data_IF_912552008478
#
_entry.id   IF_912552008478
#
_cell.length_a   1.000
_cell.length_b   1.000
_cell.length_c   1.000
_cell.angle_alpha   90.00
_cell.angle_beta   90.00
_cell.angle_gamma   90.00
#
_symmetry.space_group_name_H-M   'P 1'
#
loop_
_entity.id
_entity.type
_entity.pdbx_description
1 polymer ?
#
# COMPACT_ATOMS: atom_id res chain seq x y z
N UNK A 1 79.27 -63.50 -25.67
CA UNK A 1 77.47 -62.27 -25.12
C UNK A 1 78.07 -60.74 -24.99
N UNK A 2 77.17 -60.50 -26.39
CA UNK A 2 77.74 -58.50 -25.81
C UNK A 2 76.22 -58.35 -25.54
N UNK A 3 76.64 -57.02 -24.34
CA UNK A 3 75.39 -57.15 -23.45
C UNK A 3 75.38 -55.86 -24.36
N UNK A 4 74.26 -55.62 -24.34
CA UNK A 4 73.45 -54.31 -25.00
C UNK A 4 73.89 -53.15 -24.04
N UNK A 5 73.92 -52.09 -25.17
CA UNK A 5 74.27 -50.54 -24.28
C UNK A 5 73.42 -49.75 -24.25
N UNK A 6 73.07 -49.24 -22.70
CA UNK A 6 72.34 -48.39 -21.64
C UNK A 6 71.88 -46.95 -22.61
N UNK A 7 72.69 -47.18 -23.24
CA UNK A 7 72.88 -45.47 -23.87
C UNK A 7 71.56 -44.99 -24.70
N UNK A 8 70.20 -45.47 -24.41
CA UNK A 8 69.43 -45.25 -25.39
C UNK A 8 68.27 -44.61 -24.08
N UNK A 9 68.84 -44.78 -23.02
CA UNK A 9 67.56 -44.00 -21.90
C UNK A 9 68.47 -42.31 -21.77
N UNK A 10 68.29 -42.00 -23.26
CA UNK A 10 68.82 -40.40 -22.95
C UNK A 10 67.13 -39.26 -22.56
N UNK A 11 66.92 -39.04 -21.48
CA UNK A 11 66.02 -38.03 -20.77
C UNK A 11 65.39 -37.42 -22.16
N UNK A 12 64.21 -38.22 -22.61
CA UNK A 12 63.34 -37.69 -23.49
C UNK A 12 62.64 -36.65 -22.87
N UNK A 13 62.87 -35.08 -22.88
CA UNK A 13 62.05 -34.12 -22.33
C UNK A 13 60.60 -34.34 -22.25
N UNK A 14 59.85 -34.12 -21.16
CA UNK A 14 58.52 -34.60 -21.22
C UNK A 14 57.74 -33.97 -22.27
N UNK A 15 57.36 -34.43 -23.12
CA UNK A 15 56.91 -33.83 -24.68
C UNK A 15 55.29 -33.24 -24.46
N UNK A 16 55.33 -31.68 -24.76
CA UNK A 16 54.18 -31.23 -24.58
C UNK A 16 53.20 -32.21 -24.90
N UNK A 17 53.12 -33.47 -25.65
CA UNK A 17 51.95 -33.87 -25.90
C UNK A 17 51.28 -35.09 -24.33
N UNK A 18 52.65 -35.26 -24.08
CA UNK A 18 52.09 -36.20 -22.62
C UNK A 18 51.29 -35.00 -21.92
N UNK A 19 51.79 -33.42 -22.01
CA UNK A 19 50.55 -32.93 -20.99
C UNK A 19 49.45 -32.65 -21.49
N UNK A 20 49.11 -32.63 -22.72
CA UNK A 20 47.68 -32.60 -23.16
C UNK A 20 46.85 -33.79 -23.22
N UNK A 21 47.57 -34.87 -23.00
CA UNK A 21 46.66 -36.45 -22.66
C UNK A 21 45.94 -36.21 -21.08
N UNK A 22 46.44 -35.20 -20.32
CA UNK A 22 45.95 -35.32 -19.06
C UNK A 22 44.78 -33.92 -18.84
N UNK A 23 44.50 -33.43 -20.19
CA UNK A 23 43.39 -32.49 -20.56
C UNK A 23 41.98 -32.74 -20.09
N UNK A 24 41.93 -33.84 -20.68
CA UNK A 24 40.41 -34.72 -20.63
C UNK A 24 39.83 -35.17 -19.72
N UNK A 25 40.95 -35.65 -18.44
CA UNK A 25 40.97 -35.83 -17.20
C UNK A 25 40.34 -34.71 -16.32
N UNK A 26 41.35 -33.69 -16.26
CA UNK A 26 41.07 -32.17 -15.66
C UNK A 26 39.52 -31.48 -16.35
N UNK A 27 39.56 -31.69 -17.40
CA UNK A 27 37.97 -31.33 -17.57
C UNK A 27 36.89 -32.01 -17.04
N UNK A 28 36.89 -33.56 -16.82
CA UNK A 28 36.02 -34.40 -16.71
C UNK A 28 35.98 -34.00 -15.31
N UNK A 29 36.81 -33.76 -14.58
CA UNK A 29 36.89 -33.40 -12.69
C UNK A 29 36.37 -32.00 -12.44
N UNK A 30 36.82 -31.06 -13.52
CA UNK A 30 36.20 -29.44 -13.71
C UNK A 30 34.50 -29.59 -14.03
N UNK A 31 34.27 -30.46 -14.49
CA UNK A 31 32.62 -30.50 -15.09
C UNK A 31 31.80 -31.50 -13.51
N UNK A 32 32.60 -32.33 -13.24
CA UNK A 32 32.23 -33.20 -11.98
C UNK A 32 31.66 -31.82 -10.71
N UNK A 33 32.78 -30.96 -10.57
CA UNK A 33 32.92 -30.30 -9.15
C UNK A 33 31.67 -29.16 -9.42
N UNK A 34 31.41 -28.43 -11.03
CA UNK A 34 30.80 -27.36 -11.27
C UNK A 34 29.07 -28.19 -11.36
N UNK A 35 28.88 -29.69 -11.43
CA UNK A 35 28.03 -30.54 -11.28
C UNK A 35 27.20 -30.27 -9.19
N UNK A 36 28.25 -31.12 -8.86
CA UNK A 36 28.15 -30.70 -7.52
C UNK A 36 27.85 -29.10 -7.18
N UNK A 37 28.71 -27.89 -7.39
CA UNK A 37 27.69 -26.70 -7.11
C UNK A 37 26.64 -26.41 -7.58
N UNK A 38 26.09 -27.01 -8.77
CA UNK A 38 24.70 -26.88 -9.57
C UNK A 38 23.84 -27.79 -8.70
N UNK A 39 24.22 -28.69 -8.24
CA UNK A 39 23.50 -29.93 -7.38
C UNK A 39 22.84 -28.89 -6.11
N UNK A 40 24.28 -28.53 -5.17
CA UNK A 40 23.88 -27.35 -4.26
C UNK A 40 22.93 -26.71 -4.36
N UNK A 41 22.62 -25.67 -5.31
CA UNK A 41 21.41 -24.78 -5.54
C UNK A 41 22.04 -23.44 -4.93
N UNK A 42 23.06 -23.06 -5.67
CA UNK A 42 23.37 -21.11 -4.93
C UNK A 42 22.70 -21.02 -5.40
N UNK A 43 21.91 -19.98 -4.33
CA UNK A 43 21.05 -19.27 -4.27
C UNK A 43 21.69 -17.66 -4.16
N UNK A 44 21.15 -16.57 -4.91
CA UNK A 44 21.52 -15.39 -4.63
C UNK A 44 20.21 -14.47 -3.94
N UNK A 45 20.19 -14.02 -2.74
CA UNK A 45 19.63 -12.75 -2.25
C UNK A 45 19.68 -12.16 -2.72
N UNK A 46 18.99 -11.76 -3.79
CA UNK A 46 18.65 -10.25 -4.21
C UNK A 46 17.79 -9.63 -2.96
N UNK A 47 17.68 -8.63 -2.57
CA UNK A 47 16.89 -7.99 -1.95
C UNK A 47 16.08 -6.84 -3.31
N UNK A 48 15.07 -7.80 -3.71
CA UNK A 48 14.33 -7.33 -4.74
C UNK A 48 13.27 -6.83 -3.52
N UNK A 49 13.44 -5.35 -3.05
CA UNK A 49 12.52 -4.67 -2.38
C UNK A 49 10.97 -5.05 -3.48
N UNK A 50 10.39 -6.30 -3.55
CA UNK A 50 9.07 -6.46 -3.73
C UNK A 50 8.65 -5.81 -2.71
N UNK A 51 8.46 -4.50 -3.18
CA UNK A 51 7.27 -3.52 -2.20
C UNK A 51 5.88 -4.08 -2.55
N UNK A 52 5.26 -5.27 -2.52
CA UNK A 52 3.72 -4.92 -2.41
C UNK A 52 3.35 -4.37 -1.69
N UNK A 53 3.06 -3.55 -2.37
CA UNK A 53 2.60 -2.73 -1.61
C UNK A 53 1.24 -2.72 -1.53
N UNK A 54 0.64 -4.07 -0.79
CA UNK A 54 -0.61 -3.69 0.00
C UNK A 54 -1.23 -2.70 -0.17
N UNK A 55 -2.18 -2.21 -0.80
CA UNK A 55 -3.15 -1.29 -0.94
C UNK A 55 -3.79 -1.12 0.63
N UNK A 56 -4.05 0.32 1.15
CA UNK A 56 -5.02 0.10 2.33
C UNK A 56 -6.07 0.76 1.89
N UNK A 57 -7.12 -0.12 2.41
CA UNK A 57 -8.32 -0.10 2.08
C UNK A 57 -9.19 1.54 3.21
N UNK A 58 -9.27 2.45 2.51
CA UNK A 58 -9.77 3.54 3.13
C UNK A 58 -11.20 3.87 2.49
N UNK A 59 -12.30 4.35 3.59
CA UNK A 59 -13.31 5.37 3.22
C UNK A 59 -13.75 6.43 3.60
N UNK A 60 -14.01 7.61 3.07
CA UNK A 60 -14.43 8.91 3.21
C UNK A 60 -15.83 8.53 3.80
N UNK A 61 -15.97 9.13 5.40
CA UNK A 61 -17.35 8.92 5.76
C UNK A 61 -17.48 10.86 5.67
N UNK A 62 -18.11 11.07 4.91
CA UNK A 62 -18.56 12.73 4.93
C UNK A 62 -19.64 13.28 5.64
N UNK A 63 -19.35 14.16 6.30
CA UNK A 63 -20.63 14.84 6.57
C UNK A 63 -21.08 15.86 5.77
N UNK A 64 -22.70 15.47 4.91
CA UNK A 64 -23.15 16.55 3.77
C UNK A 64 -24.20 17.64 4.68
N UNK A 65 -24.53 17.37 5.84
CA UNK A 65 -25.35 18.36 5.97
C UNK A 65 -25.40 19.84 5.91
N UNK A 66 -26.33 20.48 6.22
CA UNK A 66 -26.13 22.28 5.60
C UNK A 66 -25.50 22.94 6.54
N UNK A 67 -24.66 22.96 7.67
CA UNK A 67 -23.73 23.18 8.41
C UNK A 67 -22.66 23.31 7.80
N UNK A 68 -22.21 22.04 6.93
CA UNK A 68 -20.86 22.23 6.08
C UNK A 68 -20.99 23.52 5.00
N UNK A 69 -22.25 24.06 4.89
CA UNK A 69 -21.86 25.31 4.20
C UNK A 69 -21.41 26.94 4.85
N UNK A 70 -21.30 26.34 5.91
CA UNK A 70 -20.28 27.39 6.47
C UNK A 70 -18.85 27.90 5.90
N UNK A 71 -18.92 29.04 6.22
CA UNK A 71 -17.39 29.66 5.49
C UNK A 71 -16.16 30.45 6.08
N UNK A 72 -15.60 29.52 6.97
CA UNK A 72 -14.79 29.63 7.97
C UNK A 72 -13.91 29.00 7.46
N UNK A 73 -14.07 28.44 5.92
CA UNK A 73 -12.80 27.46 4.77
C UNK A 73 -13.76 28.50 3.76
N UNK A 74 -12.38 27.94 2.81
CA UNK A 74 -12.61 28.76 1.56
C UNK A 74 -12.71 28.01 0.64
N UNK A 75 -13.69 27.54 -0.25
CA UNK A 75 -15.07 28.95 0.00
C UNK A 75 -16.00 28.21 0.79
N UNK A 76 -16.08 27.35 1.13
CA UNK A 76 -17.30 26.44 2.51
C UNK A 76 -16.00 25.12 2.77
N UNK A 77 -16.82 24.51 3.87
CA UNK A 77 -16.35 23.52 4.84
C UNK A 77 -16.09 21.88 3.76
N UNK A 78 -17.62 22.21 2.98
CA UNK A 78 -17.60 20.86 2.43
C UNK A 78 -17.14 21.01 1.32
N UNK A 79 -16.59 22.03 0.87
CA UNK A 79 -15.79 22.00 -0.76
C UNK A 79 -14.23 22.06 -0.61
N UNK A 80 -13.68 22.49 0.60
CA UNK A 80 -12.73 22.55 1.49
C UNK A 80 -12.45 21.00 1.58
N UNK A 81 -13.04 20.99 2.36
CA UNK A 81 -12.65 18.91 2.45
C UNK A 81 -12.90 18.15 1.08
N UNK A 82 -13.45 18.57 0.42
CA UNK A 82 -13.53 17.84 -0.95
C UNK A 82 -12.26 18.09 -2.05
N UNK A 83 -11.86 19.39 -2.15
CA UNK A 83 -10.98 19.41 -2.58
C UNK A 83 -9.51 18.78 -2.10
N UNK A 84 -9.02 18.98 -0.46
CA UNK A 84 -8.12 18.02 0.27
C UNK A 84 -8.60 16.55 -0.01
N UNK A 85 -9.70 16.00 0.06
CA UNK A 85 -9.59 14.73 0.01
C UNK A 85 -9.41 14.22 -1.38
N UNK A 86 -9.67 14.97 -2.53
CA UNK A 86 -9.40 14.68 -3.99
C UNK A 86 -7.28 14.29 -4.05
N UNK A 87 -6.92 15.76 -3.36
CA UNK A 87 -5.57 15.82 -3.55
C UNK A 87 -5.06 14.38 -2.76
N UNK A 88 -5.19 14.17 -1.85
CA UNK A 88 -5.13 12.78 -0.83
C UNK A 88 -5.35 11.62 -1.54
N UNK A 89 -6.32 11.77 -2.32
CA UNK A 89 -6.70 10.07 -3.30
C UNK A 89 -5.60 10.32 -4.41
N UNK A 90 -5.04 11.43 -4.78
CA UNK A 90 -4.54 11.71 -6.27
C UNK A 90 -3.02 11.15 -6.17
N UNK A 91 -2.49 11.55 -4.84
CA UNK A 91 -1.24 11.20 -4.26
C UNK A 91 -1.25 9.42 -3.83
N UNK A 92 -2.45 9.21 -3.72
CA UNK A 92 -2.32 7.58 -2.99
C UNK A 92 -2.24 6.17 -4.45
N UNK A 93 -1.49 5.72 -5.66
CA UNK A 93 -1.43 4.92 -6.72
C UNK A 93 -2.52 3.66 -6.20
N UNK A 94 -2.06 2.76 -5.18
CA UNK A 94 -2.07 1.94 -4.78
C UNK A 94 -3.27 1.43 -3.43
N UNK A 95 -3.80 2.18 -3.02
CA UNK A 95 -4.89 2.40 -2.24
C UNK A 95 -6.27 2.49 -2.66
N UNK A 96 -7.06 1.14 -2.36
CA UNK A 96 -8.47 1.48 -2.42
C UNK A 96 -9.42 2.21 -1.78
N UNK A 97 -9.88 3.24 -2.41
CA UNK A 97 -10.82 4.21 -1.40
C UNK A 97 -11.91 3.88 -2.22
N UNK A 98 -13.41 4.56 -0.88
CA UNK A 98 -14.54 4.72 -0.86
C UNK A 98 -15.00 5.95 -0.80
N UNK A 99 -16.58 6.36 -1.16
CA UNK A 99 -16.95 7.63 -0.22
C UNK A 99 -18.27 7.38 0.45
N UNK A 100 -18.87 7.48 1.12
CA UNK A 100 -19.88 7.50 2.05
C UNK A 100 -20.44 8.90 2.71
N UNK A 101 -21.57 9.15 1.97
CA UNK A 101 -21.78 10.82 2.68
C UNK A 101 -23.05 10.35 3.64
N UNK A 102 -23.24 11.66 4.69
CA UNK A 102 -24.26 11.14 5.41
C UNK A 102 -24.32 12.70 6.02
N UNK A 103 -26.33 12.83 6.56
CA UNK A 103 -26.47 14.14 7.34
C UNK A 103 -27.57 12.92 7.94
N UNK A 104 -28.98 13.47 7.68
CA UNK A 104 -30.32 12.92 8.46
C UNK A 104 -29.82 11.32 8.23
N UNK A 105 -29.75 10.75 6.71
CA UNK A 105 -29.41 9.47 6.81
C UNK A 105 -28.04 9.49 5.97
N UNK A 106 -27.92 8.02 5.68
CA UNK A 106 -26.17 7.90 5.21
C UNK A 106 -26.72 6.66 3.93
N UNK A 107 -25.61 7.11 2.90
CA UNK A 107 -25.42 6.10 1.63
C UNK A 107 -24.24 6.39 1.28
N UNK A 108 -23.85 4.97 0.52
CA UNK A 108 -22.83 4.93 -0.26
C UNK A 108 -22.23 5.30 -2.20
N UNK A 109 -21.95 7.17 -1.50
CA UNK A 109 -21.73 7.46 -3.03
C UNK A 109 -20.50 6.75 -3.83
N UNK A 110 -19.89 6.01 -3.32
CA UNK A 110 -18.59 5.07 -4.13
C UNK A 110 -18.27 4.11 -3.32
N UNK A 111 -18.49 2.75 -3.86
CA UNK A 111 -18.00 1.73 -3.24
C UNK A 111 -16.36 1.85 -3.28
N UNK A 112 -15.23 0.66 -2.48
CA UNK A 112 -14.12 0.44 -2.47
C UNK A 112 -13.48 0.37 -3.92
N UNK A 113 -12.76 1.03 -4.30
CA UNK A 113 -12.10 0.89 -5.86
C UNK A 113 -10.77 1.15 -6.09
N UNK A 114 -10.41 0.86 -6.71
CA UNK A 114 -8.77 1.65 -7.07
C UNK A 114 -9.20 2.57 -8.55
N UNK A 115 -9.96 2.95 -9.05
CA UNK A 115 -10.31 3.69 -10.26
C UNK A 115 -10.30 5.21 -9.60
N UNK A 116 -9.25 5.57 -9.71
CA UNK A 116 -9.18 7.07 -8.85
C UNK A 116 -10.15 8.25 -9.40
N UNK A 117 -10.09 7.88 -11.40
CA UNK A 117 -11.05 8.82 -12.31
C UNK A 117 -12.21 9.01 -11.56
N UNK A 118 -12.85 7.65 -11.66
CA UNK A 118 -14.25 7.66 -11.18
C UNK A 118 -14.46 7.68 -9.57
N UNK A 119 -13.45 7.96 -8.74
CA UNK A 119 -14.07 8.10 -7.51
C UNK A 119 -13.65 9.89 -7.25
N UNK A 120 -12.60 10.13 -7.72
CA UNK A 120 -13.03 12.01 -8.01
C UNK A 120 -13.78 12.65 -8.92
N UNK A 121 -14.57 11.92 -9.83
CA UNK A 121 -15.69 12.65 -9.89
C UNK A 121 -17.07 12.63 -9.51
N UNK A 122 -16.92 11.21 -8.62
CA UNK A 122 -17.81 11.06 -7.62
C UNK A 122 -17.52 12.09 -6.26
N UNK A 123 -16.55 12.38 -6.11
CA UNK A 123 -16.19 13.26 -4.84
C UNK A 123 -16.47 14.65 -5.10
N UNK A 124 -16.71 14.76 -6.44
CA UNK A 124 -16.63 16.45 -7.14
C UNK A 124 -18.37 16.55 -6.80
N UNK A 125 -18.91 15.25 -7.21
CA UNK A 125 -20.89 15.49 -7.35
C UNK A 125 -21.04 15.29 -5.72
N UNK A 126 -20.53 15.05 -4.49
CA UNK A 126 -20.98 15.51 -3.44
C UNK A 126 -21.67 16.33 -3.33
N UNK A 127 -22.50 17.06 -2.67
CA UNK A 127 -23.37 18.36 -2.55
C UNK A 127 -24.22 18.44 -1.25
N UNK A 128 -24.45 19.22 -0.83
CA UNK A 128 -25.98 19.25 0.45
C UNK A 128 -27.03 19.41 -0.55
N UNK A 129 -28.26 19.06 0.53
CA UNK A 129 -29.47 18.90 0.05
C UNK A 129 -30.14 17.40 -0.66
N UNK A 130 -28.89 16.56 -1.02
CA UNK A 130 -29.21 15.24 -1.24
C UNK A 130 -30.17 14.14 -0.32
N UNK A 131 -29.85 14.56 0.96
CA UNK A 131 -30.60 13.91 1.79
C UNK A 131 -31.29 14.94 2.74
N UNK A 132 -32.46 13.96 3.53
CA UNK A 132 -32.85 14.91 4.65
C UNK A 132 -31.29 15.89 5.90
N UNK A 133 -32.07 16.85 5.71
CA UNK A 133 -30.78 17.79 6.66
C UNK A 133 -30.67 17.23 8.05
N UNK A 134 -29.58 17.13 8.94
CA UNK A 134 -29.33 16.51 9.77
C UNK A 134 -27.70 15.86 10.24
N UNK A 135 -27.74 15.25 11.06
CA UNK A 135 -25.97 14.63 11.68
C UNK A 135 -26.34 13.21 12.06
N UNK A 136 -26.17 12.60 11.39
CA UNK A 136 -26.26 10.80 11.90
C UNK A 136 -25.31 10.43 12.11
N UNK A 137 -24.13 10.95 12.60
CA UNK A 137 -22.81 10.42 12.99
C UNK A 137 -22.61 8.91 12.98
N UNK A 138 -23.44 7.95 13.36
CA UNK A 138 -23.83 6.66 14.00
C UNK A 138 -23.80 6.20 12.65
N UNK A 139 -25.05 6.50 11.87
CA UNK A 139 -25.56 5.48 10.52
C UNK A 139 -24.36 5.68 9.55
N UNK A 140 -23.80 6.68 9.81
CA UNK A 140 -22.46 7.45 8.69
C UNK A 140 -21.37 6.46 8.60
N UNK A 141 -21.08 6.06 9.94
CA UNK A 141 -19.86 5.29 10.43
C UNK A 141 -20.09 3.75 10.37
N UNK A 142 -21.69 3.49 10.71
CA UNK A 142 -22.09 2.33 10.41
C UNK A 142 -22.08 1.62 9.14
N UNK A 143 -22.47 2.22 7.82
CA UNK A 143 -22.53 2.53 6.79
C UNK A 143 -21.01 2.20 6.21
N UNK A 144 -20.24 3.18 6.54
CA UNK A 144 -18.61 3.02 6.01
C UNK A 144 -18.07 1.76 6.58
N UNK A 145 -18.08 1.24 8.11
CA UNK A 145 -17.99 -0.35 8.15
C UNK A 145 -18.50 -1.01 7.39
N UNK A 146 -19.84 -1.07 6.99
CA UNK A 146 -20.96 -1.90 6.11
C UNK A 146 -20.05 -2.51 4.82
N UNK A 147 -19.54 -1.39 4.31
CA UNK A 147 -18.78 -0.97 2.74
C UNK A 147 -16.84 -1.72 2.97
N UNK A 148 -16.55 -2.23 4.75
CA UNK A 148 -15.24 -2.61 4.84
C UNK A 148 -14.90 -3.77 5.18
N UNK A 149 -16.71 -4.42 5.89
CA UNK A 149 -16.51 -5.59 6.67
C UNK A 149 -16.03 -6.79 5.72
N UNK A 150 -15.97 -7.13 4.63
CA UNK A 150 -15.61 -8.25 4.41
C UNK A 150 -14.45 -7.67 3.07
N UNK A 151 -13.65 -6.70 3.93
CA UNK A 151 -12.45 -6.16 3.24
C UNK A 151 -11.05 -7.30 3.62
N UNK A 152 -10.22 -7.98 2.81
CA UNK A 152 -9.10 -8.54 3.16
C UNK A 152 -8.20 -7.83 3.49
N UNK A 153 -8.13 -6.71 3.48
CA UNK A 153 -6.59 -5.97 3.14
C UNK A 153 -6.16 -5.52 5.03
N UNK A 154 -5.05 -5.51 4.98
CA UNK A 154 -4.19 -5.74 6.29
C UNK A 154 -4.58 -4.31 7.44
N UNK A 155 -4.80 -3.06 6.60
CA UNK A 155 -4.54 -2.03 7.03
C UNK A 155 -6.62 -1.54 6.40
N UNK A 156 -7.56 -1.34 6.97
CA UNK A 156 -9.01 -1.01 6.83
C UNK A 156 -8.61 0.47 7.62
N UNK A 157 -9.33 2.05 7.37
CA UNK A 157 -9.33 3.11 7.48
C UNK A 157 -10.78 3.21 7.65
N UNK A 158 -11.30 4.17 8.58
CA UNK A 158 -12.09 5.08 7.38
C UNK A 158 -11.85 6.31 8.49
N UNK A 159 -11.65 7.67 7.86
CA UNK A 159 -12.28 9.12 7.73
C UNK A 159 -13.39 9.62 7.71
N UNK A 160 -13.63 10.06 9.13
CA UNK A 160 -15.09 10.38 9.41
C UNK A 160 -15.05 11.73 10.01
N UNK A 161 -15.55 12.51 9.13
CA UNK A 161 -15.85 14.17 8.76
C UNK A 161 -16.67 14.81 9.44
N UNK A 162 -17.09 15.38 10.19
CA UNK A 162 -18.27 15.75 10.33
C UNK A 162 -17.68 17.74 11.22
N UNK A 163 -19.25 18.41 11.13
CA UNK A 163 -18.92 19.34 11.90
C UNK A 163 -20.03 19.80 12.52
N UNK A 164 -20.81 18.58 12.94
CA UNK A 164 -21.88 19.02 14.23
C UNK A 164 -21.53 17.87 15.35
N UNK A 165 -22.77 17.85 16.23
CA UNK A 165 -23.32 17.57 17.07
C UNK A 165 -24.11 16.24 16.49
N UNK A 166 -24.33 14.89 17.27
CA UNK A 166 -25.06 13.75 16.15
C UNK A 166 -26.19 13.92 16.80
N UNK A 167 -27.26 14.00 15.99
CA UNK A 167 -28.79 14.76 16.66
C UNK A 167 -29.67 13.61 15.88
N UNK A 168 -29.36 13.06 14.56
CA UNK A 168 -30.58 12.42 14.01
C UNK A 168 -29.64 10.95 13.81
N UNK A 169 -30.49 9.68 13.20
CA UNK A 169 -30.14 8.34 13.37
C UNK A 169 -30.54 7.58 14.34
N UNK A 170 -30.48 6.14 13.65
CA UNK A 170 -31.05 4.53 14.50
C UNK A 170 -29.95 4.48 15.23
N UNK A 171 -28.81 4.63 14.45
CA UNK A 171 -27.21 3.93 15.10
C UNK A 171 -27.08 4.83 16.02
N UNK A 172 -26.36 4.29 17.73
CA UNK A 172 -25.62 4.94 18.25
C UNK A 172 -24.25 5.09 17.54
N UNK A 173 -23.49 6.09 17.69
CA UNK A 173 -21.87 6.31 17.43
C UNK A 173 -21.42 5.20 18.17
N UNK A 174 -20.91 5.46 19.49
CA UNK A 174 -20.75 4.48 20.09
C UNK A 174 -20.59 3.51 20.14
N UNK A 175 -21.99 2.25 19.29
CA UNK A 175 -22.31 1.47 18.85
C UNK A 175 -21.26 1.24 18.01
N UNK A 176 -21.90 1.85 16.27
CA UNK A 176 -21.20 1.98 15.75
C UNK A 176 -19.56 1.67 15.49
N UNK A 177 -19.03 2.71 16.73
CA UNK A 177 -17.63 2.13 17.01
C UNK A 177 -17.07 1.07 17.30
N UNK A 178 -17.60 0.47 18.15
CA UNK A 178 -17.52 -0.77 19.00
C UNK A 178 -17.76 -1.91 17.98
N UNK A 179 -18.61 -1.65 16.83
CA UNK A 179 -18.77 -2.71 15.40
C UNK A 179 -17.39 -2.48 15.01
N UNK A 180 -17.35 -1.30 14.47
CA UNK A 180 -15.66 -0.68 13.54
C UNK A 180 -14.44 -1.87 14.34
N UNK A 181 -14.64 -1.25 15.28
CA UNK A 181 -13.39 -1.98 16.38
C UNK A 181 -13.83 -3.85 16.49
N UNK A 182 -14.79 -4.41 16.28
CA UNK A 182 -14.85 -5.81 16.51
C UNK A 182 -14.12 -6.09 14.71
N UNK A 183 -14.45 -5.22 13.81
CA UNK A 183 -13.80 -5.47 12.31
C UNK A 183 -12.38 -5.05 12.63
N UNK A 184 -11.96 -4.83 13.43
CA UNK A 184 -10.40 -4.13 13.63
C UNK A 184 -10.16 -2.84 12.32
N UNK A 185 -11.25 -1.98 12.12
CA UNK A 185 -11.28 -0.97 11.78
C UNK A 185 -10.88 0.16 12.36
N UNK A 186 -9.96 0.95 11.87
CA UNK A 186 -9.54 2.49 12.69
C UNK A 186 -10.51 3.42 12.11
N UNK A 187 -10.90 3.99 12.45
CA UNK A 187 -11.60 5.37 12.72
C UNK A 187 -10.44 6.57 12.95
N UNK A 188 -10.00 7.57 11.94
CA UNK A 188 -9.73 8.99 12.32
C UNK A 188 -11.14 10.10 12.15
N UNK A 189 -11.05 10.73 13.05
CA UNK A 189 -12.19 11.73 13.11
C UNK A 189 -11.82 12.67 13.41
N UNK A 190 -12.72 13.50 12.30
CA UNK A 190 -11.67 15.40 11.65
C UNK A 190 -12.88 16.10 12.08
N UNK A 191 -13.31 16.88 13.33
CA UNK A 191 -14.06 18.07 13.47
C UNK A 191 -13.59 18.60 12.52
N UNK A 192 -14.42 19.37 11.59
CA UNK A 192 -13.95 20.91 10.82
C UNK A 192 -15.32 21.74 11.46
N UNK A 193 -14.21 22.76 11.88
CA UNK A 193 -15.09 24.25 11.56
C UNK A 193 -13.86 24.97 12.89
N UNK A 194 -13.77 26.33 12.83
CA UNK A 194 -12.90 27.59 13.49
C UNK A 194 -13.91 27.73 14.96
N UNK A 195 -12.75 27.78 16.00
CA UNK A 195 -13.66 28.34 17.09
C UNK A 195 -14.63 29.00 17.65
N UNK A 196 -15.32 29.27 18.02
CA UNK A 196 -16.50 29.99 18.29
C UNK A 196 -17.73 30.56 17.71
N UNK A 197 -17.67 31.22 16.11
CA UNK A 197 -18.59 31.39 15.22
C UNK A 197 -18.13 31.25 13.95
N UNK A 198 -19.14 30.86 13.16
CA UNK A 198 -18.68 30.87 11.47
C UNK A 198 -19.48 31.60 10.71
N UNK A 199 -19.38 32.43 9.56
CA UNK A 199 -20.08 32.97 8.67
C UNK A 199 -21.14 32.20 7.65
N UNK A 200 -22.22 31.74 7.72
CA UNK A 200 -23.47 31.00 7.25
C UNK A 200 -24.00 31.58 6.06
N UNK A 201 -24.23 31.23 5.44
CA UNK A 201 -25.01 31.45 4.27
C UNK A 201 -26.65 31.08 4.46
N UNK A 202 -27.39 32.42 4.30
CA UNK A 202 -29.08 32.68 4.73
C UNK A 202 -29.25 33.20 3.88
N UNK A 203 -30.58 32.15 3.52
CA UNK A 203 -31.84 32.88 2.20
C UNK A 203 -32.20 34.09 2.56
N UNK A 204 -32.53 34.61 2.24
CA UNK A 204 -33.53 35.87 2.69
C UNK A 204 -34.64 36.00 1.32
N UNK A 205 -35.08 36.90 1.28
CA UNK A 205 -36.15 37.44 0.26
C UNK A 205 -35.43 38.45 -0.40
N UNK A 206 -34.14 39.54 0.03
CA UNK A 206 -33.04 40.03 -0.54
C UNK A 206 -32.21 39.73 -1.37
N UNK A 207 -31.71 38.09 -1.15
CA UNK A 207 -30.85 37.62 -1.41
C UNK A 207 -30.05 36.66 -0.49
N UNK A 208 -28.71 36.14 -0.29
CA UNK A 208 -27.95 35.38 0.03
C UNK A 208 -27.61 36.35 1.12
N UNK A 209 -27.49 35.78 2.55
CA UNK A 209 -26.22 37.05 4.11
C UNK A 209 -25.91 36.33 4.63
N UNK A 210 -24.72 36.49 4.36
CA UNK A 210 -23.34 35.99 6.09
C UNK A 210 -23.79 35.92 7.59
N UNK A 211 -24.40 34.96 7.85
CA UNK A 211 -24.60 35.21 9.16
C UNK A 211 -23.45 34.66 10.38
N UNK A 212 -23.44 34.88 11.12
CA UNK A 212 -22.45 34.09 12.10
C UNK A 212 -23.27 33.05 12.96
N UNK A 213 -23.09 32.14 13.18
CA UNK A 213 -23.44 31.29 14.04
C UNK A 213 -22.78 30.39 15.22
N UNK A 214 -23.12 29.78 16.02
CA UNK A 214 -22.20 29.44 16.94
C UNK A 214 -21.69 27.88 15.93
N UNK A 215 -20.49 27.76 16.69
CA UNK A 215 -19.65 26.41 15.91
C UNK A 215 -20.09 25.22 17.35
N UNK A 216 -20.81 24.23 16.84
CA UNK A 216 -20.99 23.18 18.30
C UNK A 216 -20.37 21.80 17.27
N UNK A 217 -19.43 20.98 18.01
CA UNK A 217 -19.03 20.42 17.94
C UNK A 217 -18.93 19.25 18.81
N UNK A 218 -19.33 17.80 18.86
CA UNK A 218 -18.65 17.43 20.33
C UNK A 218 -17.28 16.34 19.95
N UNK A 219 -16.33 17.19 19.83
CA UNK A 219 -15.51 16.51 20.49
C UNK A 219 -15.06 15.05 21.21
N UNK A 220 -16.16 15.05 22.55
CA UNK A 220 -15.57 14.39 23.41
C UNK A 220 -16.26 12.84 22.42
N UNK A 221 -17.30 13.15 21.95
CA UNK A 221 -17.87 11.64 20.96
C UNK A 221 -16.98 11.46 20.27
N UNK A 222 -16.05 12.35 19.12
CA UNK A 222 -15.48 12.22 17.81
C UNK A 222 -13.76 11.51 18.56
N UNK A 223 -13.50 11.65 19.69
CA UNK A 223 -12.13 11.33 20.45
C UNK A 223 -12.69 9.80 20.94
N UNK A 224 -13.61 9.89 21.28
CA UNK A 224 -14.16 8.64 22.28
C UNK A 224 -14.23 7.47 20.90
N UNK A 225 -14.33 7.27 19.51
CA UNK A 225 -15.07 7.10 18.44
C UNK A 225 -13.71 6.12 18.21
N UNK A 226 -12.27 7.31 18.03
CA UNK A 226 -11.64 7.36 17.47
C UNK A 226 -10.39 6.50 18.54
N UNK A 227 -10.68 7.30 19.61
CA UNK A 227 -9.63 6.02 20.68
C UNK A 227 -10.38 4.95 20.65
N UNK A 228 -11.41 4.67 20.82
CA UNK A 228 -11.74 3.17 20.76
C UNK A 228 -12.09 2.11 19.66
N UNK A 229 -11.35 2.97 18.63
CA UNK A 229 -10.71 1.91 17.35
C UNK A 229 -9.66 1.68 17.06
N UNK A 230 -8.88 2.95 17.99
CA UNK A 230 -7.16 2.60 17.71
C UNK A 230 -7.31 3.49 16.80
N UNK A 231 -7.85 4.74 16.62
CA UNK A 231 -7.14 5.91 15.76
C UNK A 231 -6.56 6.81 16.21
N UNK A 232 -7.42 8.08 16.09
CA UNK A 232 -7.30 9.74 16.55
C UNK A 232 -8.01 10.96 16.13
N UNK A 233 -8.23 11.28 16.94
CA UNK A 233 -9.26 12.68 16.67
C UNK A 233 -8.29 13.76 16.08
N UNK A 234 -8.73 14.72 15.60
CA UNK A 234 -8.17 15.74 14.71
C UNK A 234 -9.16 16.82 14.68
N UNK A 235 -8.66 18.21 14.61
CA UNK A 235 -9.55 19.09 14.92
C UNK A 235 -8.91 20.41 13.70
N UNK A 236 -9.94 20.52 13.19
CA UNK A 236 -9.05 21.14 11.37
C UNK A 236 -10.36 22.51 11.55
N UNK A 237 -9.36 23.81 11.93
CA UNK A 237 -9.94 25.02 12.16
C UNK A 237 -9.44 25.56 10.73
N UNK A 238 -8.85 25.60 9.74
CA UNK A 238 -8.68 26.17 8.24
C UNK A 238 -8.52 25.03 7.42
N UNK A 239 -8.27 25.65 6.00
CA UNK A 239 -8.05 24.89 5.10
C UNK A 239 -7.00 24.31 5.12
N UNK A 240 -5.76 25.29 5.44
CA UNK A 240 -4.34 24.25 5.41
C UNK A 240 -3.80 23.51 6.93
N UNK A 241 -4.38 23.37 7.73
CA UNK A 241 -4.62 22.52 8.62
C UNK A 241 -5.08 21.18 8.64
N UNK A 242 -6.25 21.59 7.50
CA UNK A 242 -7.34 19.67 7.33
C UNK A 242 -6.28 18.99 6.14
N UNK A 243 -5.68 19.74 5.68
CA UNK A 243 -4.42 19.65 4.60
C UNK A 243 -3.51 18.72 5.26
N UNK A 244 -2.82 19.55 6.35
CA UNK A 244 -1.78 18.70 7.39
C UNK A 244 -2.38 17.64 7.92
N UNK A 245 -3.80 17.06 8.57
CA UNK A 245 -4.34 16.42 9.16
C UNK A 245 -4.24 14.84 8.25
N UNK A 246 -4.73 15.60 7.06
CA UNK A 246 -4.60 14.04 5.90
C UNK A 246 -3.00 13.78 6.22
N UNK A 247 -2.08 15.02 5.38
CA UNK A 247 -0.65 14.18 5.46
C UNK A 247 -0.34 13.07 6.58
N UNK A 248 -1.21 13.31 7.78
CA UNK A 248 -0.57 13.08 8.87
C UNK A 248 -1.33 11.64 9.39
N UNK A 249 -2.35 11.41 8.74
CA UNK A 249 -3.00 10.34 8.85
C UNK A 249 -2.09 9.81 7.70
N UNK A 250 -1.89 10.16 6.52
CA UNK A 250 -1.30 9.31 5.79
C UNK A 250 -0.07 8.92 5.86
N UNK A 251 0.99 9.36 6.53
CA UNK A 251 2.06 8.90 7.28
C UNK A 251 1.97 7.82 8.26
N UNK A 252 0.87 7.69 9.35
CA UNK A 252 0.86 6.74 10.06
C UNK A 252 0.44 5.74 9.74
N UNK A 253 -0.43 5.40 8.70
CA UNK A 253 -0.68 4.17 7.59
C UNK A 253 0.29 3.58 6.92
N UNK A 254 0.88 4.28 6.56
CA UNK A 254 1.94 3.78 5.72
C UNK A 254 3.12 3.28 6.66
N UNK A 255 3.69 3.91 7.71
CA UNK A 255 4.47 3.03 9.06
C UNK A 255 4.10 1.96 9.36
N UNK A 256 2.76 1.36 8.95
CA UNK A 256 2.19 0.24 9.84
C UNK A 256 2.41 -1.03 8.41
N UNK A 257 2.61 -0.40 7.28
CA UNK A 257 2.28 -1.68 6.38
C UNK A 257 3.78 -1.96 5.76
N UNK A 258 5.06 -1.27 6.05
CA UNK A 258 6.25 -1.33 5.85
C UNK A 258 6.89 -2.32 5.99
N UNK A 259 6.31 -3.78 7.14
CA UNK A 259 7.03 -4.56 8.10
C UNK A 259 6.95 -5.90 7.19
N UNK A 260 6.64 -6.36 6.25
CA UNK A 260 6.88 -7.77 5.87
C UNK A 260 7.78 -7.54 4.63
N UNK A 261 8.71 -7.39 4.02
CA UNK A 261 9.73 -7.83 3.12
C UNK A 261 9.85 -9.32 3.00
N UNK A 262 9.62 -10.24 2.34
CA UNK A 262 10.30 -11.50 1.95
C UNK A 262 11.12 -11.57 1.24
N UNK A 263 12.19 -12.41 1.36
CA UNK A 263 13.49 -12.39 0.52
C UNK A 263 13.19 -13.03 -0.98
N UNK A 264 13.28 -12.75 -1.80
CA UNK A 264 12.87 -12.97 -3.22
C UNK A 264 14.41 -13.94 -3.34
N UNK A 265 14.30 -15.62 -3.77
CA UNK A 265 15.68 -16.29 -4.13
C UNK A 265 15.53 -16.33 -4.78
N UNK A 266 16.77 -15.82 -6.08
CA UNK A 266 17.24 -16.40 -7.45
C UNK A 266 18.10 -17.13 -7.43
N UNK A 267 17.33 -18.38 -7.73
CA UNK A 267 18.38 -20.02 -8.18
C UNK A 267 19.66 -19.52 -9.11
N UNK A 268 21.01 -19.74 -8.86
CA UNK A 268 22.09 -19.63 -10.25
C UNK A 268 22.47 -20.88 -10.70
N UNK A 269 21.85 -21.86 -10.32
CA UNK A 269 22.03 -23.28 -11.02
C UNK A 269 22.52 -23.56 -12.36
N UNK A 270 21.88 -22.35 -13.05
CA UNK A 270 21.25 -22.88 -14.46
C UNK A 270 22.87 -22.28 -15.00
N UNK A 271 24.02 -21.66 -14.52
CA UNK A 271 25.26 -21.21 -14.97
C UNK A 271 26.61 -21.88 -14.76
N UNK A 272 26.18 -22.89 -13.57
CA UNK A 272 27.02 -24.05 -13.03
C UNK A 272 26.67 -25.21 -13.76
N UNK A 273 25.47 -25.62 -14.22
CA UNK A 273 25.18 -26.53 -14.25
C UNK A 273 25.06 -26.48 -16.65
N UNK A 274 25.44 -25.55 -17.34
CA UNK A 274 25.89 -25.17 -17.98
C UNK A 274 27.12 -24.79 -18.58
N UNK A 275 27.93 -24.75 -18.09
CA UNK A 275 29.24 -24.53 -17.43
C UNK A 275 29.96 -26.34 -17.15
N UNK A 276 29.04 -27.01 -16.57
CA UNK A 276 29.38 -28.45 -16.75
C UNK A 276 29.29 -28.99 -18.07
N UNK A 277 27.93 -28.68 -18.18
CA UNK A 277 28.18 -29.61 -19.43
C UNK A 277 28.97 -29.21 -20.61
N UNK A 278 29.30 -28.09 -21.04
CA UNK A 278 30.34 -27.08 -22.06
C UNK A 278 31.92 -28.07 -21.56
N UNK A 279 32.40 -28.31 -20.26
CA UNK A 279 33.25 -28.48 -19.98
C UNK A 279 33.44 -30.00 -20.13
N UNK A 280 32.27 -31.01 -20.07
CA UNK A 280 31.97 -32.48 -20.01
C UNK A 280 32.22 -32.96 -21.93
N UNK A 281 31.57 -32.00 -22.75
CA UNK A 281 31.53 -32.53 -23.85
C UNK A 281 32.98 -31.75 -24.76
N UNK A 282 33.69 -31.16 -23.92
CA UNK A 282 35.06 -30.45 -24.34
C UNK A 282 35.90 -31.69 -24.31
N UNK A 283 36.18 -32.27 -22.75
CA UNK A 283 36.58 -33.08 -22.50
C UNK A 283 36.66 -34.52 -23.48
N UNK A 284 35.44 -34.70 -23.45
CA UNK A 284 35.03 -35.98 -24.61
C UNK A 284 35.05 -35.69 -26.06
N UNK A 285 35.10 -34.49 -26.50
CA UNK A 285 35.83 -34.21 -27.84
C UNK A 285 37.74 -34.17 -28.13
N UNK A 286 38.30 -33.60 -27.02
CA UNK A 286 39.86 -34.05 -26.64
C UNK A 286 39.59 -35.45 -26.54
N UNK A 287 39.28 -36.07 -25.80
CA UNK A 287 39.50 -37.49 -25.89
C UNK A 287 39.33 -38.19 -27.26
N UNK A 288 38.44 -37.85 -28.15
CA UNK A 288 38.14 -38.46 -28.99
C UNK A 288 39.46 -38.66 -30.28
N UNK A 289 39.64 -37.26 -30.24
CA UNK A 289 40.61 -36.80 -31.18
C UNK A 289 42.07 -37.40 -31.17
N UNK A 290 42.41 -37.38 -29.19
CA UNK A 290 43.81 -38.03 -28.77
C UNK A 290 43.79 -39.55 -29.12
N UNK A 291 42.69 -40.31 -28.85
CA UNK A 291 42.71 -41.41 -29.36
C UNK A 291 42.85 -41.82 -30.70
N UNK A 292 42.49 -40.98 -31.95
CA UNK A 292 42.83 -41.71 -33.26
C UNK A 292 44.28 -40.68 -33.48
N UNK A 293 45.17 -40.01 -32.84
CA UNK A 293 46.34 -39.92 -33.11
C UNK A 293 46.79 -41.03 -32.99
N UNK A 294 48.14 -41.43 -33.90
CA UNK A 294 49.34 -42.22 -33.73
C UNK A 294 49.90 -42.83 -32.58
#
# INVERSE_FOLDING_TARGET
MRVSSLSQWTAGGRSVLEWIRHIPFVLQEAALVLLVIAIARPRSSTQVEKVDTEGIDIVFAMDVSTSMLARDFTPDRLSAAKDIAIEFISQRPTDRMGIVVFAGESYTQCPLTTDRATLINLMKEVQTDLIEDGTAIGNGLATAVARMKDSDAKSRVIILLTDGVNNMGEIDPSMASEIAKTYGIRVYTIGVGANGTAPYPVQTPWGVELRNIPVEIDEPLLQNIADGTGGKYFRATDNTKLAEIYAEIGQMEKTRTTVDSFPVYKDLYHGYALAALICLLAGLLIAIVLRRLP
#
